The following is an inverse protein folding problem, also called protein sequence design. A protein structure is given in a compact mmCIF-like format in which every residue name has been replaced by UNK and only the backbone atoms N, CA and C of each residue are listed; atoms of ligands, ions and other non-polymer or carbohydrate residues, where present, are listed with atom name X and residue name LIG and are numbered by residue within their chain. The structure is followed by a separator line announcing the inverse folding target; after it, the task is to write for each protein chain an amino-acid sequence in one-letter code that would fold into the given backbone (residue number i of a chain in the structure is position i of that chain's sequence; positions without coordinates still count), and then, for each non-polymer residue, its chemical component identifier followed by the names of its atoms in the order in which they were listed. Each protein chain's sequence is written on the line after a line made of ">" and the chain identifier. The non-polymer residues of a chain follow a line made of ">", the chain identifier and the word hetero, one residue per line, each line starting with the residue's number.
data_IF_717869085185
#
_entry.id   IF_717869085185
#
_cell.length_a   1.000
_cell.length_b   1.000
_cell.length_c   1.000
_cell.angle_alpha   90.00
_cell.angle_beta   90.00
_cell.angle_gamma   90.00
#
_symmetry.space_group_name_H-M   'P 1'
#
loop_
_entity.id
_entity.type
_entity.pdbx_description
1 polymer ?
#
# COMPACT_ATOMS: atom_id res chain seq x y z
N UNK A 1 53.61 37.77 -3.58
CA UNK A 1 52.00 38.28 -3.29
C UNK A 1 51.79 38.85 -4.29
N UNK A 2 51.02 38.22 -5.18
CA UNK A 2 49.82 38.99 -4.85
C UNK A 2 48.45 38.23 -4.11
N UNK A 3 47.22 38.40 -4.00
CA UNK A 3 46.26 38.18 -3.20
C UNK A 3 45.48 37.17 -3.86
N UNK A 4 44.55 36.00 -2.74
CA UNK A 4 43.64 35.35 -3.06
C UNK A 4 42.76 35.84 -2.68
N UNK A 5 41.68 36.63 -4.00
CA UNK A 5 40.20 36.86 -3.91
C UNK A 5 39.53 35.82 -3.60
N UNK A 6 38.62 35.82 -2.79
CA UNK A 6 37.36 34.98 -2.19
C UNK A 6 36.53 35.62 -2.98
N UNK A 7 35.78 35.46 -3.93
CA UNK A 7 35.05 36.16 -5.07
C UNK A 7 34.65 34.95 -6.47
N UNK A 8 33.79 33.97 -5.86
CA UNK A 8 33.11 33.17 -7.42
C UNK A 8 32.33 32.33 -6.55
N UNK A 9 31.26 32.74 -6.07
CA UNK A 9 29.74 31.70 -5.84
C UNK A 9 29.10 31.83 -7.28
N UNK A 10 29.28 30.87 -7.82
CA UNK A 10 28.73 30.53 -8.74
C UNK A 10 27.48 30.05 -8.69
N UNK A 11 26.43 30.85 -8.90
CA UNK A 11 25.16 30.70 -9.01
C UNK A 11 24.18 28.99 -9.93
N UNK A 12 24.13 28.65 -9.31
CA UNK A 12 23.45 27.38 -9.52
C UNK A 12 22.19 27.75 -9.02
N UNK A 13 20.75 27.80 -10.31
CA UNK A 13 19.82 28.25 -9.70
C UNK A 13 19.04 27.20 -8.97
N UNK A 14 18.04 27.94 -8.39
CA UNK A 14 17.26 27.38 -7.13
C UNK A 14 16.17 27.29 -8.19
N UNK A 15 16.29 25.87 -8.79
CA UNK A 15 15.02 25.13 -9.07
C UNK A 15 14.28 24.39 -7.73
N UNK A 16 13.28 25.35 -7.77
CA UNK A 16 12.07 25.00 -6.71
C UNK A 16 11.45 24.13 -6.70
N UNK A 17 11.89 23.39 -5.14
CA UNK A 17 11.53 22.04 -5.38
C UNK A 17 9.61 22.09 -5.36
N UNK A 18 9.33 21.18 -5.99
CA UNK A 18 7.59 21.12 -5.97
C UNK A 18 7.18 21.47 -4.61
N UNK A 19 6.04 22.57 -4.75
CA UNK A 19 5.23 22.72 -3.35
C UNK A 19 5.26 21.50 -2.47
N UNK A 20 5.96 21.62 -1.05
CA UNK A 20 5.39 20.37 -0.54
C UNK A 20 4.49 19.77 -0.40
N UNK A 21 3.94 18.59 -0.82
CA UNK A 21 2.42 17.76 -0.47
C UNK A 21 2.36 18.20 0.83
N UNK A 22 1.05 19.24 1.03
CA UNK A 22 0.56 19.22 2.95
C UNK A 22 0.98 18.31 3.89
N UNK A 23 1.54 18.39 4.84
CA UNK A 23 1.98 17.23 5.53
C UNK A 23 0.71 16.46 5.81
N UNK A 24 1.17 15.39 6.58
CA UNK A 24 0.03 14.76 6.71
C UNK A 24 -0.28 14.81 8.75
N UNK A 25 0.32 15.76 9.39
CA UNK A 25 0.02 16.64 10.52
C UNK A 25 -1.00 18.50 10.48
N UNK A 26 -1.07 18.83 8.83
CA UNK A 26 -2.27 19.51 8.51
C UNK A 26 -3.31 18.79 8.22
N UNK A 27 -3.63 17.32 8.36
CA UNK A 27 -4.78 16.42 9.01
C UNK A 27 -4.60 16.49 10.62
N UNK A 28 -4.72 18.02 10.89
CA UNK A 28 -4.90 18.49 12.29
C UNK A 28 -5.62 17.99 13.82
N UNK A 29 -5.69 16.48 13.48
CA UNK A 29 -6.97 15.95 14.61
C UNK A 29 -8.32 16.34 14.14
N UNK A 30 -8.87 17.06 13.17
CA UNK A 30 -9.72 17.75 13.08
C UNK A 30 -10.04 16.86 11.51
N UNK A 31 -11.30 16.12 11.02
CA UNK A 31 -11.67 15.98 9.92
C UNK A 31 -11.36 16.61 8.82
N UNK A 32 -11.04 16.39 7.58
CA UNK A 32 -10.45 17.33 6.74
C UNK A 32 -12.02 18.31 6.20
N UNK A 33 -11.87 19.24 5.77
CA UNK A 33 -13.27 20.35 5.71
C UNK A 33 -13.88 19.85 4.99
N UNK A 34 -14.05 19.13 3.80
CA UNK A 34 -15.51 19.16 3.22
C UNK A 34 -16.13 17.85 3.97
N UNK A 35 -15.25 16.76 4.58
CA UNK A 35 -15.86 15.80 5.78
C UNK A 35 -16.52 17.01 7.28
N UNK A 36 -16.00 17.71 7.35
CA UNK A 36 -16.60 19.00 8.55
C UNK A 36 -18.61 19.19 7.91
N UNK A 37 -17.94 19.58 7.12
CA UNK A 37 -19.06 20.32 5.71
C UNK A 37 -20.17 18.99 5.26
N UNK A 38 -19.61 17.95 5.51
CA UNK A 38 -20.43 16.81 5.18
C UNK A 38 -21.04 16.02 6.37
N UNK A 39 -20.97 16.48 7.54
CA UNK A 39 -21.31 16.17 8.95
C UNK A 39 -22.99 17.06 8.68
N UNK A 40 -23.74 16.07 8.71
CA UNK A 40 -25.59 16.53 8.98
C UNK A 40 -25.73 15.43 9.30
N UNK A 41 -27.27 15.97 9.16
CA UNK A 41 -28.14 14.71 9.99
C UNK A 41 -28.07 13.33 9.24
N UNK A 42 -28.27 12.23 10.00
CA UNK A 42 -27.82 11.08 9.43
C UNK A 42 -28.96 10.74 8.35
N UNK A 43 -28.31 10.60 6.50
CA UNK A 43 -29.19 10.18 5.78
C UNK A 43 -29.57 8.97 5.85
N UNK A 44 -30.83 8.55 5.78
CA UNK A 44 -31.14 6.99 5.62
C UNK A 44 -30.70 6.02 4.46
N UNK A 45 -30.64 4.61 4.85
CA UNK A 45 -29.97 3.19 4.44
C UNK A 45 -30.21 3.96 2.82
N UNK A 46 -29.50 3.78 1.83
CA UNK A 46 -29.44 3.66 0.42
C UNK A 46 -30.37 2.75 0.19
N UNK A 47 -32.12 4.01 -0.63
CA UNK A 47 -32.96 3.00 -1.03
C UNK A 47 -32.82 2.32 -2.36
N UNK A 48 -33.56 1.48 -2.78
CA UNK A 48 -33.33 0.22 -4.07
C UNK A 48 -33.18 1.56 -5.44
N UNK A 49 -33.59 2.92 -5.07
CA UNK A 49 -33.97 3.48 -5.99
C UNK A 49 -32.79 4.79 -5.66
N UNK A 50 -32.26 4.87 -5.24
CA UNK A 50 -30.65 5.85 -4.51
C UNK A 50 -30.37 6.24 -6.26
N UNK A 51 -31.24 7.18 -6.71
CA UNK A 51 -30.91 8.00 -8.12
C UNK A 51 -29.91 9.35 -7.53
N UNK A 52 -29.97 9.63 -6.19
CA UNK A 52 -28.68 10.56 -6.05
C UNK A 52 -27.24 9.94 -5.71
N UNK A 53 -27.30 9.08 -5.03
CA UNK A 53 -25.70 7.96 -5.08
C UNK A 53 -25.36 7.58 -6.70
N UNK A 54 -25.88 7.27 -7.09
CA UNK A 54 -26.03 6.12 -8.77
C UNK A 54 -25.69 7.79 -9.75
N UNK A 55 -25.75 8.85 -9.19
CA UNK A 55 -25.46 10.04 -9.98
C UNK A 55 -24.36 10.63 -9.48
N UNK A 56 -24.25 10.22 -8.14
CA UNK A 56 -22.62 10.86 -7.68
C UNK A 56 -21.56 9.92 -8.03
N UNK A 57 -21.78 8.34 -8.44
CA UNK A 57 -20.68 7.52 -8.44
C UNK A 57 -20.97 7.52 -10.07
N UNK A 58 -21.10 7.99 -10.93
CA UNK A 58 -21.58 8.50 -12.18
C UNK A 58 -20.65 9.60 -12.28
N UNK A 59 -20.39 10.88 -11.76
CA UNK A 59 -19.83 11.96 -11.75
C UNK A 59 -18.28 11.42 -10.87
N UNK A 60 -17.98 10.71 -10.56
CA UNK A 60 -16.97 10.08 -9.98
C UNK A 60 -16.54 9.27 -11.24
N UNK A 61 -17.05 8.97 -12.48
CA UNK A 61 -16.32 7.96 -13.50
C UNK A 61 -17.03 6.46 -13.44
N UNK A 62 -17.94 6.23 -12.68
CA UNK A 62 -18.79 4.60 -12.35
C UNK A 62 -19.27 4.25 -13.65
N UNK A 63 -19.17 3.60 -14.70
CA UNK A 63 -20.53 3.30 -15.42
C UNK A 63 -21.48 3.14 -14.39
N UNK A 64 -22.61 3.90 -15.55
CA UNK A 64 -24.23 3.51 -15.07
C UNK A 64 -24.60 2.03 -14.25
N UNK A 65 -24.88 1.47 -15.33
CA UNK A 65 -24.83 -0.09 -14.61
C UNK A 65 -24.36 -0.28 -13.69
N UNK A 66 -22.83 0.14 -13.52
CA UNK A 66 -21.75 -0.57 -12.49
C UNK A 66 -22.49 -0.08 -11.37
N UNK A 67 -22.89 1.69 -11.23
CA UNK A 67 -23.07 2.44 -10.06
C UNK A 67 -24.58 2.12 -9.76
N UNK A 68 -25.24 1.66 -10.48
CA UNK A 68 -26.80 1.09 -10.22
C UNK A 68 -26.37 -0.44 -9.44
N UNK A 69 -25.76 -1.15 -9.65
CA UNK A 69 -25.44 -2.67 -9.41
C UNK A 69 -24.54 -1.83 -7.58
N UNK A 70 -23.93 -1.03 -7.88
CA UNK A 70 -23.21 -0.96 -6.41
C UNK A 70 -24.02 -0.22 -5.28
N UNK A 71 -25.22 0.08 -5.72
CA UNK A 71 -26.66 0.79 -5.24
C UNK A 71 -27.20 -0.69 -4.44
N UNK A 72 -27.43 -0.97 -5.37
CA UNK A 72 -28.16 -2.14 -5.51
C UNK A 72 -27.60 -3.19 -4.41
N UNK A 73 -26.53 -3.63 -4.34
CA UNK A 73 -25.67 -4.61 -3.97
C UNK A 73 -25.10 -3.98 -2.85
N UNK A 74 -25.63 -3.10 -2.19
CA UNK A 74 -24.93 -2.35 -1.28
C UNK A 74 -23.09 -2.32 -1.26
N UNK A 75 -22.55 -2.09 -2.33
CA UNK A 75 -21.25 -1.91 -2.46
C UNK A 75 -20.52 -0.65 -2.78
N UNK A 76 -21.58 0.12 -3.01
CA UNK A 76 -20.72 1.73 -3.27
C UNK A 76 -19.01 2.06 -2.62
N UNK A 77 -19.10 1.71 -1.51
CA UNK A 77 -17.69 1.47 -0.85
C UNK A 77 -16.78 1.03 -1.85
N UNK A 78 -17.02 -0.28 -1.84
CA UNK A 78 -16.31 -1.03 -2.65
C UNK A 78 -16.11 -0.59 -3.91
N UNK A 79 -16.94 -0.33 -4.75
CA UNK A 79 -16.83 0.17 -6.34
C UNK A 79 -16.23 1.58 -6.28
N UNK A 80 -15.93 2.37 -4.95
CA UNK A 80 -15.69 3.60 -5.21
C UNK A 80 -13.83 3.41 -4.78
N UNK A 81 -13.68 2.52 -3.70
CA UNK A 81 -12.52 2.01 -3.88
C UNK A 81 -11.98 1.13 -5.16
N UNK A 82 -12.42 0.82 -5.90
CA UNK A 82 -11.70 0.24 -7.12
C UNK A 82 -11.69 1.12 -8.25
N UNK A 83 -12.92 1.68 -8.29
CA UNK A 83 -12.48 3.19 -9.11
C UNK A 83 -10.91 4.36 -8.66
N UNK A 84 -10.53 4.11 -7.73
CA UNK A 84 -9.51 4.79 -7.03
C UNK A 84 -8.44 3.52 -7.28
N UNK A 85 -8.44 2.75 -6.71
CA UNK A 85 -7.40 1.72 -6.66
C UNK A 85 -7.09 0.79 -7.95
N UNK A 86 -8.26 0.48 -8.42
CA UNK A 86 -8.38 -0.24 -9.36
C UNK A 86 -8.79 0.08 -10.87
N UNK A 87 -8.05 -0.55 -12.16
CA UNK A 87 -8.58 -0.23 -13.14
C UNK A 87 -9.60 -1.22 -13.34
N UNK A 88 -9.94 -0.52 -14.62
CA UNK A 88 -11.39 -1.37 -15.31
C UNK A 88 -10.72 -2.68 -15.72
N UNK A 89 -11.38 -4.18 -15.65
CA UNK A 89 -11.01 -5.22 -16.17
C UNK A 89 -11.49 -5.04 -17.97
N UNK A 90 -9.99 -5.33 -18.56
CA UNK A 90 -10.03 -4.65 -20.28
C UNK A 90 -9.20 -6.05 -21.27
N UNK A 91 -8.81 -7.02 -20.34
CA UNK A 91 -8.20 -7.92 -20.95
C UNK A 91 -8.91 -9.32 -20.39
N UNK A 92 -8.42 -10.41 -21.29
CA UNK A 92 -8.83 -11.65 -21.43
C UNK A 92 -7.41 -12.39 -20.85
N UNK A 93 -7.21 -13.54 -20.21
CA UNK A 93 -5.55 -14.41 -19.87
C UNK A 93 -5.15 -14.36 -21.50
N UNK A 94 -5.83 -14.70 -22.30
CA UNK A 94 -5.49 -14.96 -24.26
C UNK A 94 -4.86 -13.72 -24.50
N UNK A 95 -5.10 -12.71 -24.13
CA UNK A 95 -4.57 -11.15 -24.90
C UNK A 95 -3.54 -11.18 -23.81
N UNK A 96 -3.55 -11.00 -22.09
CA UNK A 96 -2.49 -10.45 -21.13
C UNK A 96 -1.23 -12.25 -21.93
N UNK A 97 -1.26 -13.10 -22.07
CA UNK A 97 -0.75 -14.43 -22.72
C UNK A 97 0.21 -14.07 -24.13
N UNK A 98 -0.36 -13.25 -24.93
CA UNK A 98 0.24 -12.68 -26.47
C UNK A 98 0.64 -11.43 -26.13
N UNK A 99 0.42 -10.68 -25.23
CA UNK A 99 1.15 -9.58 -25.49
C UNK A 99 2.02 -10.11 -24.53
N UNK A 100 2.76 -10.63 -23.58
CA UNK A 100 3.56 -11.20 -22.68
C UNK A 100 4.47 -12.02 -23.01
N UNK A 101 3.95 -12.89 -23.74
CA UNK A 101 4.49 -13.89 -24.33
C UNK A 101 4.86 -15.19 -23.19
N UNK A 102 3.97 -15.46 -22.16
CA UNK A 102 4.07 -15.83 -21.17
C UNK A 102 3.43 -17.04 -21.16
N UNK A 103 4.11 -18.29 -20.72
CA UNK A 103 2.62 -19.55 -20.81
C UNK A 103 1.79 -19.34 -20.05
N UNK A 104 0.45 -19.97 -20.14
CA UNK A 104 -1.03 -19.15 -19.30
C UNK A 104 -0.46 -19.80 -17.83
N UNK A 105 -0.32 -20.93 -17.99
CA UNK A 105 -0.02 -21.99 -16.82
C UNK A 105 1.38 -21.33 -15.48
N UNK A 106 2.01 -20.58 -16.14
CA UNK A 106 3.29 -19.78 -15.00
C UNK A 106 2.37 -18.59 -15.11
N UNK A 107 1.76 -17.56 -15.79
CA UNK A 107 1.48 -16.61 -15.08
C UNK A 107 0.62 -16.90 -14.22
N UNK A 108 -0.50 -17.88 -13.99
CA UNK A 108 -1.17 -17.97 -13.18
C UNK A 108 -0.57 -18.30 -11.75
N UNK A 109 0.32 -19.40 -12.23
CA UNK A 109 1.31 -19.77 -10.37
C UNK A 109 2.07 -18.64 -10.14
N UNK A 110 2.40 -17.84 -10.86
CA UNK A 110 3.26 -16.29 -9.97
C UNK A 110 2.11 -15.87 -9.68
N UNK A 111 1.24 -15.61 -10.15
CA UNK A 111 0.16 -14.61 -9.53
C UNK A 111 -0.39 -15.01 -8.43
N UNK A 112 -0.74 -16.53 -8.14
CA UNK A 112 -1.16 -17.25 -7.18
C UNK A 112 0.08 -17.50 -5.72
N UNK A 113 1.29 -16.94 -6.44
CA UNK A 113 2.24 -17.03 -5.35
C UNK A 113 2.51 -16.18 -5.06
N UNK A 114 2.03 -14.65 -5.63
CA UNK A 114 2.06 -13.37 -5.25
C UNK A 114 1.03 -13.00 -4.35
N UNK A 115 0.10 -14.24 -4.42
CA UNK A 115 -1.40 -13.43 -3.64
C UNK A 115 -1.74 -13.15 -4.43
N UNK A 116 -1.96 -12.86 -5.55
CA UNK A 116 -3.08 -11.86 -6.21
C UNK A 116 -4.31 -13.12 -7.12
N UNK A 117 -5.58 -12.49 -7.62
CA UNK A 117 -6.11 -12.81 -7.86
C UNK A 117 -6.35 -13.79 -9.28
N UNK A 118 -6.62 -15.34 -9.10
CA UNK A 118 -6.15 -15.86 -10.45
C UNK A 118 -7.57 -15.67 -11.63
N UNK A 119 -8.06 -14.47 -11.51
CA UNK A 119 -9.65 -14.89 -12.77
C UNK A 119 -8.92 -15.07 -14.05
N UNK A 120 -9.76 -14.67 -15.03
CA UNK A 120 -9.83 -14.55 -16.41
C UNK A 120 -9.65 -13.31 -17.03
N UNK A 121 -10.11 -12.05 -16.11
CA UNK A 121 -10.01 -11.10 -16.28
C UNK A 121 -8.98 -10.20 -15.85
N UNK A 122 -8.59 -9.38 -16.59
CA UNK A 122 -7.53 -8.73 -16.12
C UNK A 122 -7.37 -6.87 -16.61
N UNK A 123 -6.65 -5.94 -15.61
CA UNK A 123 -6.88 -4.85 -15.48
C UNK A 123 -5.55 -4.30 -16.33
N UNK A 124 -5.19 -3.05 -16.58
CA UNK A 124 -4.33 -2.60 -17.03
C UNK A 124 -3.22 -2.71 -16.18
N UNK A 125 -3.17 -2.63 -15.27
CA UNK A 125 -1.99 -2.57 -13.54
C UNK A 125 -2.20 -4.71 -13.90
N UNK A 126 -2.77 -5.32 -14.31
CA UNK A 126 -2.14 -6.75 -14.36
C UNK A 126 -1.65 -6.94 -15.68
N UNK A 127 -1.67 -6.34 -16.76
CA UNK A 127 -0.85 -6.38 -18.06
C UNK A 127 0.32 -6.30 -17.35
N UNK A 128 0.36 -4.58 -16.70
CA UNK A 128 1.89 -4.12 -16.56
C UNK A 128 2.63 -4.76 -15.54
N UNK A 129 2.09 -5.61 -15.17
CA UNK A 129 2.70 -6.58 -13.65
C UNK A 129 3.33 -7.01 -14.76
N UNK A 130 2.20 -8.18 -15.34
CA UNK A 130 3.11 -9.66 -16.37
C UNK A 130 4.17 -8.83 -17.18
N UNK A 131 4.00 -8.06 -18.18
CA UNK A 131 4.99 -7.75 -18.71
C UNK A 131 6.27 -7.84 -17.70
N UNK A 132 6.19 -6.99 -16.41
CA UNK A 132 7.28 -7.29 -15.32
C UNK A 132 7.86 -8.29 -15.48
N UNK A 133 7.22 -8.92 -14.77
CA UNK A 133 7.36 -10.47 -14.55
C UNK A 133 8.09 -11.46 -15.99
N UNK A 134 7.28 -10.82 -16.90
CA UNK A 134 8.33 -11.29 -18.11
C UNK A 134 9.68 -11.14 -18.28
N UNK A 135 9.86 -9.93 -18.25
CA UNK A 135 11.52 -8.93 -18.30
C UNK A 135 12.17 -9.93 -16.62
N UNK A 136 11.83 -10.46 -16.34
CA UNK A 136 12.49 -10.98 -15.13
C UNK A 136 12.77 -12.43 -15.22
N UNK A 137 11.40 -13.12 -16.41
CA UNK A 137 11.75 -14.97 -16.53
C UNK A 137 12.84 -14.65 -17.17
N UNK A 138 12.86 -13.54 -18.58
CA UNK A 138 13.99 -13.33 -19.60
C UNK A 138 15.76 -13.64 -18.45
N UNK A 139 15.76 -13.29 -17.76
CA UNK A 139 17.08 -13.58 -16.91
C UNK A 139 17.12 -14.08 -15.50
N UNK A 140 16.17 -14.64 -15.05
CA UNK A 140 15.74 -15.48 -13.98
C UNK A 140 15.27 -16.96 -14.08
N UNK A 141 15.42 -18.09 -13.56
CA UNK A 141 14.34 -19.58 -13.71
C UNK A 141 13.20 -19.05 -13.21
N UNK A 142 11.66 -19.40 -13.52
CA UNK A 142 11.02 -19.56 -13.15
C UNK A 142 10.40 -20.05 -11.87
N UNK A 143 11.20 -21.08 -11.17
CA UNK A 143 11.29 -21.50 -9.47
C UNK A 143 11.40 -20.40 -8.85
N UNK A 144 12.47 -19.23 -9.07
CA UNK A 144 12.91 -18.46 -8.45
C UNK A 144 12.71 -17.17 -8.44
N UNK A 145 11.42 -16.54 -9.37
CA UNK A 145 10.51 -15.71 -9.74
C UNK A 145 9.41 -15.84 -8.81
N UNK A 146 8.42 -17.81 -9.01
CA UNK A 146 7.85 -17.99 -8.15
C UNK A 146 8.30 -17.76 -6.33
N UNK A 147 9.33 -17.92 -5.98
CA UNK A 147 9.89 -17.89 -4.59
C UNK A 147 9.79 -16.42 -4.20
N UNK A 148 10.17 -15.30 -5.36
CA UNK A 148 10.07 -13.98 -5.22
C UNK A 148 8.97 -13.70 -5.28
N UNK A 149 8.33 -13.95 -5.94
CA UNK A 149 6.77 -13.44 -6.02
C UNK A 149 6.06 -13.58 -4.31
N UNK A 150 6.31 -14.71 -4.16
CA UNK A 150 5.51 -15.01 -2.46
C UNK A 150 6.02 -14.69 -1.24
N UNK A 151 7.44 -14.26 -1.65
CA UNK A 151 7.94 -13.42 -0.26
C UNK A 151 7.73 -12.22 -0.47
N UNK A 152 7.71 -11.33 -1.74
CA UNK A 152 7.12 -9.65 -2.11
C UNK A 152 5.36 -9.74 -1.63
N UNK A 153 4.97 -10.80 -2.51
CA UNK A 153 3.53 -10.55 -2.15
C UNK A 153 3.07 -10.61 -0.58
N UNK A 154 3.67 -11.70 0.22
CA UNK A 154 3.64 -11.83 1.50
C UNK A 154 3.46 -10.74 2.57
N UNK A 155 4.86 -9.68 1.90
CA UNK A 155 5.08 -8.24 2.62
C UNK A 155 4.34 -7.40 2.24
N UNK A 156 3.92 -7.23 0.83
CA UNK A 156 2.82 -6.08 0.61
C UNK A 156 1.55 -6.26 0.96
N UNK A 157 1.05 -7.27 1.11
CA UNK A 157 -0.24 -7.66 2.15
C UNK A 157 -0.35 -7.29 2.97
N UNK A 158 0.95 -7.57 3.93
CA UNK A 158 0.94 -7.16 5.34
C UNK A 158 0.76 -5.03 5.34
N UNK A 159 1.73 -4.99 4.34
CA UNK A 159 1.62 -3.26 4.50
C UNK A 159 0.22 -2.83 3.60
N UNK A 160 0.08 -3.62 2.78
CA UNK A 160 -1.71 -3.15 2.78
C UNK A 160 -2.73 -3.35 3.75
N UNK A 161 -2.51 -4.22 4.41
CA UNK A 161 -3.62 -4.32 5.71
C UNK A 161 -3.52 -3.35 6.07
N UNK A 162 -2.17 -2.83 6.52
CA UNK A 162 -1.66 -1.88 7.50
C UNK A 162 -2.40 -0.36 7.17
N UNK A 163 -2.23 -0.46 5.61
CA UNK A 163 -2.65 1.11 5.21
C UNK A 163 -3.85 1.09 5.26
N UNK A 164 -4.71 -0.30 5.12
CA UNK A 164 -6.32 0.22 4.83
C UNK A 164 -6.89 0.38 6.42
N UNK A 165 -6.27 -0.39 7.38
CA UNK A 165 -6.66 0.05 8.93
C UNK A 165 -6.52 0.81 9.69
N UNK A 166 -4.93 1.51 9.05
CA UNK A 166 -4.90 2.85 9.58
C UNK A 166 -5.61 3.84 8.60
N UNK A 167 -6.55 3.50 7.69
CA UNK A 167 -7.46 4.43 6.91
C UNK A 167 -9.04 4.54 7.66
N UNK A 168 -9.06 3.37 7.88
CA UNK A 168 -10.11 2.47 8.80
C UNK A 168 -10.26 3.41 10.04
N UNK A 169 -9.40 3.21 10.68
CA UNK A 169 -9.43 4.11 12.03
C UNK A 169 -8.99 5.01 12.38
N UNK A 170 -8.23 6.05 11.64
CA UNK A 170 -8.24 7.77 11.35
C UNK A 170 -9.34 8.18 10.33
N UNK A 171 -9.88 7.91 9.52
CA UNK A 171 -11.03 8.31 8.95
C UNK A 171 -12.23 7.99 9.14
N UNK A 172 -12.38 6.15 8.60
CA UNK A 172 -13.73 5.53 8.57
C UNK A 172 -14.72 5.81 9.46
N UNK A 173 -14.11 5.27 10.98
CA UNK A 173 -14.93 5.20 12.17
C UNK A 173 -15.02 6.57 12.55
N UNK A 174 -13.65 7.36 12.69
CA UNK A 174 -14.41 8.81 13.16
C UNK A 174 -15.64 9.24 12.53
N UNK A 175 -15.58 9.22 11.15
CA UNK A 175 -16.69 9.66 10.27
C UNK A 175 -18.49 9.19 10.61
N UNK A 176 -18.13 7.71 11.14
CA UNK A 176 -19.16 6.96 11.25
C UNK A 176 -19.65 7.34 12.57
N UNK A 177 -19.42 7.44 13.53
CA UNK A 177 -19.17 8.13 14.26
C UNK A 177 -19.82 9.65 14.64
N UNK A 178 -19.43 10.43 14.02
CA UNK A 178 -19.56 11.38 13.79
C UNK A 178 -21.41 11.60 12.55
N UNK A 179 -22.03 10.35 12.45
CA UNK A 179 -22.93 10.30 11.61
C UNK A 179 -22.65 10.00 10.32
N UNK A 180 -22.06 10.11 9.75
CA UNK A 180 -21.98 10.41 8.01
C UNK A 180 -22.30 8.54 7.40
N UNK A 181 -23.12 8.98 6.53
CA UNK A 181 -23.35 7.81 5.70
C UNK A 181 -22.78 7.17 4.67
N UNK A 182 -22.70 5.95 4.27
CA UNK A 182 -21.90 5.20 3.45
C UNK A 182 -21.86 5.73 2.34
N UNK A 183 -22.46 6.94 1.28
CA UNK A 183 -21.79 7.70 0.41
C UNK A 183 -20.26 7.98 1.01
N UNK A 184 -21.19 9.40 1.65
CA UNK A 184 -19.96 10.36 2.37
C UNK A 184 -19.23 9.58 2.77
N UNK A 185 -18.93 8.48 3.25
CA UNK A 185 -17.77 7.99 4.01
C UNK A 185 -17.07 7.35 2.66
N UNK A 186 -17.45 7.09 1.46
CA UNK A 186 -16.62 6.21 0.61
C UNK A 186 -16.27 7.35 -0.49
N UNK A 187 -17.08 8.31 -0.44
CA UNK A 187 -16.66 9.80 -1.40
C UNK A 187 -15.16 9.97 -0.49
N UNK A 188 -15.14 10.42 0.81
CA UNK A 188 -14.24 10.28 1.48
C UNK A 188 -12.96 9.79 1.03
N UNK A 189 -13.09 8.78 1.56
CA UNK A 189 -12.02 7.12 0.96
C UNK A 189 -11.69 7.57 -0.18
N UNK A 190 -12.76 7.69 -1.48
CA UNK A 190 -11.84 7.88 -2.30
C UNK A 190 -10.98 8.94 -2.73
N UNK A 191 -11.51 10.35 -2.42
CA UNK A 191 -10.77 11.59 -2.38
C UNK A 191 -9.23 11.20 -1.38
N UNK A 192 -9.43 10.86 -0.24
CA UNK A 192 -8.00 10.45 0.33
C UNK A 192 -6.69 9.44 -0.74
N UNK A 193 -7.45 8.33 -0.71
CA UNK A 193 -6.81 7.03 -1.60
C UNK A 193 -5.96 7.89 -2.94
N UNK A 194 -7.13 9.01 -4.00
CA UNK A 194 -6.19 9.43 -4.90
C UNK A 194 -5.10 10.45 -4.19
N UNK A 195 -5.38 11.06 -3.33
CA UNK A 195 -4.38 11.98 -2.92
C UNK A 195 -2.94 11.10 -2.31
N UNK A 196 -3.30 10.06 -1.11
CA UNK A 196 -2.22 9.28 -0.83
C UNK A 196 -1.63 8.45 -1.56
N UNK A 197 -2.07 7.80 -2.50
CA UNK A 197 -1.56 6.41 -3.13
C UNK A 197 -0.44 6.96 -3.79
N UNK A 198 0.01 7.86 -4.34
CA UNK A 198 1.24 8.38 -5.53
C UNK A 198 2.15 8.59 -3.98
N UNK A 199 2.07 9.31 -2.84
CA UNK A 199 2.78 9.59 -1.62
C UNK A 199 3.32 7.97 -1.37
N UNK A 200 1.95 6.93 -0.88
CA UNK A 200 2.44 5.62 -0.31
C UNK A 200 3.75 4.51 -1.40
N UNK A 201 3.01 5.03 -2.96
CA UNK A 201 4.39 4.47 -3.75
C UNK A 201 5.42 5.10 -3.70
N UNK A 202 5.62 6.12 -3.58
CA UNK A 202 7.11 6.78 -3.16
C UNK A 202 7.54 6.59 -1.98
N UNK A 203 7.10 6.08 -1.12
CA UNK A 203 7.49 6.43 0.26
C UNK A 203 7.99 4.37 0.43
N UNK A 204 7.53 3.27 0.03
CA UNK A 204 7.72 2.21 -1.11
C UNK A 204 8.39 2.08 -1.32
N UNK A 205 8.96 3.00 -2.68
CA UNK A 205 10.45 2.67 -3.61
C UNK A 205 11.03 3.13 -2.94
N UNK A 206 11.44 4.17 -1.79
CA UNK A 206 12.47 4.70 -1.33
C UNK A 206 13.13 3.69 0.27
N UNK A 207 11.90 3.44 0.69
CA UNK A 207 11.92 2.36 1.39
C UNK A 207 12.71 0.89 0.96
N UNK A 208 12.41 0.59 -0.14
CA UNK A 208 12.98 -0.79 -0.47
C UNK A 208 14.24 -0.03 -1.56
N UNK A 209 14.99 0.71 -2.07
CA UNK A 209 16.09 1.21 -2.57
C UNK A 209 17.60 1.24 -1.20
N UNK A 210 16.74 2.10 -0.03
CA UNK A 210 17.27 1.83 1.21
C UNK A 210 17.86 0.22 1.66
N UNK A 211 16.44 -0.38 1.48
CA UNK A 211 16.84 -1.63 2.03
C UNK A 211 17.64 -2.47 1.62
N UNK A 212 17.55 -2.24 0.09
CA UNK A 212 18.55 -2.88 -0.66
C UNK A 212 20.15 -2.60 -0.94
N UNK A 213 20.20 -0.99 -0.55
CA UNK A 213 21.32 -0.65 -0.37
C UNK A 213 21.95 -1.30 1.55
N UNK A 214 21.35 -1.43 2.12
CA UNK A 214 21.34 -2.06 3.28
C UNK A 214 22.07 -3.53 3.33
N UNK A 215 21.07 -4.79 2.39
CA UNK A 215 21.55 -5.54 2.13
C UNK A 215 22.74 -6.05 1.48
N UNK A 216 22.86 -4.75 0.46
CA UNK A 216 23.71 -5.30 -0.82
C UNK A 216 25.39 -4.82 0.07
N UNK A 217 25.13 -3.73 0.72
CA UNK A 217 26.24 -3.37 1.83
C UNK A 217 26.88 -4.97 2.47
N UNK A 218 25.78 -4.92 3.26
CA UNK A 218 26.18 -6.02 4.22
C UNK A 218 26.74 -7.80 3.26
N UNK A 219 25.66 -7.86 2.20
CA UNK A 219 26.95 -8.85 1.23
C UNK A 219 27.53 -8.87 1.11
N UNK A 220 28.16 -7.83 0.72
CA UNK A 220 29.75 -6.98 -0.18
C UNK A 220 30.34 -7.59 1.10
N UNK A 221 30.15 -6.95 2.22
CA UNK A 221 30.86 -6.82 3.21
C UNK A 221 31.50 -8.01 3.99
N UNK A 222 30.45 -9.38 4.23
CA UNK A 222 30.20 -10.90 4.23
C UNK A 222 31.00 -11.28 3.49
N UNK A 223 30.71 -11.25 1.67
CA UNK A 223 31.58 -11.72 0.69
C UNK A 223 32.78 -11.28 0.81
N UNK A 224 32.60 -10.38 1.11
CA UNK A 224 35.00 -9.22 1.55
C UNK A 224 35.53 -10.15 2.94
N UNK A 225 34.54 -10.71 3.88
CA UNK A 225 34.82 -12.10 4.74
C UNK A 225 35.44 -12.89 4.43
N UNK A 226 34.95 -13.40 3.53
CA UNK A 226 34.77 -14.45 2.86
C UNK A 226 36.25 -14.83 2.43
N UNK A 227 36.77 -13.87 2.15
CA UNK A 227 37.63 -13.82 1.42
C UNK A 227 39.00 -14.68 1.93
N UNK A 228 38.75 -14.50 3.51
CA UNK A 228 39.68 -15.62 4.61
C UNK A 228 39.02 -16.29 5.56
N UNK A 229 37.40 -16.43 5.69
CA UNK A 229 36.96 -17.33 6.63
C UNK A 229 35.57 -17.71 5.67
N UNK A 230 35.15 -18.75 5.94
CA UNK A 230 34.04 -19.19 5.21
C UNK A 230 33.10 -19.49 6.60
N UNK A 231 32.78 -18.96 7.62
CA UNK A 231 31.92 -18.67 9.13
C UNK A 231 31.75 -17.69 8.62
N UNK A 232 30.97 -16.81 9.33
CA UNK A 232 30.50 -15.32 10.02
C UNK A 232 30.00 -15.52 11.36
N UNK A 233 30.69 -15.56 12.45
CA UNK A 233 30.16 -15.37 13.83
C UNK A 233 29.12 -14.95 13.68
N UNK A 234 28.39 -14.97 14.11
CA UNK A 234 26.76 -14.20 14.09
C UNK A 234 26.26 -15.09 15.58
N UNK A 235 25.38 -14.09 16.70
CA UNK A 235 24.98 -14.09 17.53
C UNK A 235 23.57 -13.64 17.29
N UNK A 236 22.39 -15.19 17.27
CA UNK A 236 21.28 -14.79 17.33
C UNK A 236 20.46 -14.45 18.59
N UNK A 237 19.34 -13.95 19.07
CA UNK A 237 18.95 -13.63 20.17
C UNK A 237 17.32 -13.69 19.84
N UNK A 238 16.97 -14.33 21.02
CA UNK A 238 15.71 -14.67 20.57
C UNK A 238 14.49 -13.84 21.92
N UNK A 239 13.84 -12.74 21.72
CA UNK A 239 12.95 -12.60 22.86
C UNK A 239 11.04 -12.95 22.52
N UNK A 240 10.40 -12.72 23.48
CA UNK A 240 9.32 -13.41 23.15
C UNK A 240 8.56 -13.33 24.41
N UNK A 241 7.13 -12.73 24.08
CA UNK A 241 6.16 -12.08 25.22
C UNK A 241 5.69 -13.41 26.11
N UNK A 242 6.18 -13.30 27.52
CA UNK A 242 5.89 -14.38 28.07
C UNK A 242 4.39 -14.42 28.81
N UNK A 243 4.12 -15.60 28.81
CA UNK A 243 2.40 -15.61 29.01
C UNK A 243 1.20 -14.99 28.02
N UNK A 244 2.29 -15.37 26.94
CA UNK A 244 0.84 -14.32 25.84
C UNK A 244 -0.48 -15.79 25.69
N UNK A 245 -0.38 -16.97 25.98
CA UNK A 245 -2.02 -17.86 25.87
C UNK A 245 -2.48 -17.83 26.97
N UNK A 246 -1.82 -16.78 28.08
CA UNK A 246 -2.87 -16.86 29.24
C UNK A 246 -3.51 -15.80 29.50
N UNK A 247 -2.70 -14.54 28.83
CA UNK A 247 -2.90 -13.22 28.20
C UNK A 247 -4.12 -12.87 27.37
N UNK A 248 -4.25 -13.67 26.59
CA UNK A 248 -5.02 -13.63 25.22
C UNK A 248 -6.47 -14.42 25.43
N UNK A 249 -6.42 -15.27 26.89
CA UNK A 249 -8.05 -15.56 27.54
C UNK A 249 -8.92 -14.60 28.03
N UNK A 250 -7.69 -13.59 28.92
CA UNK A 250 -8.23 -12.34 29.99
C UNK A 250 -8.49 -11.23 29.23
N UNK A 251 -7.81 -11.17 28.00
CA UNK A 251 -8.15 -9.42 27.53
C UNK A 251 -8.67 -9.35 26.08
N UNK A 252 -9.37 -8.50 25.77
CA UNK A 252 -9.95 -8.51 24.16
C UNK A 252 -9.09 -8.43 23.49
N UNK A 253 -9.62 -8.26 22.59
CA UNK A 253 -8.48 -8.44 21.16
C UNK A 253 -8.01 -6.97 21.12
N UNK A 254 -8.26 -5.78 21.23
CA UNK A 254 -7.58 -4.87 21.36
C UNK A 254 -6.61 -4.33 21.92
N UNK A 255 -7.03 -5.36 23.35
CA UNK A 255 -6.05 -4.80 24.54
C UNK A 255 -4.77 -5.86 24.16
N UNK A 256 -4.94 -6.74 23.52
CA UNK A 256 -3.76 -7.94 22.88
C UNK A 256 -3.03 -6.88 21.76
N UNK A 257 -3.42 -6.73 20.89
CA UNK A 257 -2.55 -5.75 20.38
C UNK A 257 -2.35 -4.80 20.30
N UNK A 258 -2.55 -3.90 21.36
CA UNK A 258 -2.16 -2.87 22.23
C UNK A 258 -0.91 -3.33 22.66
N UNK A 259 -1.00 -4.49 23.29
CA UNK A 259 0.57 -5.17 23.99
C UNK A 259 1.71 -5.75 23.25
N UNK A 260 1.33 -5.96 21.78
CA UNK A 260 2.07 -6.63 20.83
C UNK A 260 2.83 -5.70 19.91
N UNK A 261 1.99 -4.56 19.85
CA UNK A 261 2.21 -2.77 19.38
C UNK A 261 3.31 -2.36 20.32
N UNK A 262 3.34 -2.53 21.27
CA UNK A 262 4.00 -1.88 22.60
C UNK A 262 5.37 -2.49 22.88
N UNK A 263 5.11 -4.05 21.99
CA UNK A 263 6.35 -4.58 22.60
C UNK A 263 7.19 -4.72 21.46
N UNK A 264 6.72 -5.13 20.34
CA UNK A 264 7.15 -4.81 18.88
C UNK A 264 8.24 -2.81 18.81
N UNK A 265 7.31 -2.19 19.49
CA UNK A 265 8.02 -0.32 19.22
C UNK A 265 9.45 -0.65 20.65
N UNK A 266 9.28 -1.25 21.42
CA UNK A 266 10.16 -1.47 22.25
C UNK A 266 11.50 -2.59 22.04
N UNK A 267 10.96 -3.04 20.94
CA UNK A 267 12.33 -4.16 20.37
C UNK A 267 12.99 -2.74 19.18
N UNK A 268 12.30 -2.25 18.74
CA UNK A 268 12.80 -1.12 16.96
C UNK A 268 13.24 -0.04 18.24
N UNK A 269 13.27 0.36 18.99
CA UNK A 269 13.57 1.48 20.28
C UNK A 269 14.83 0.82 20.53
N UNK A 270 15.18 -0.38 20.82
CA UNK A 270 16.17 -0.96 21.25
C UNK A 270 17.18 -1.06 20.31
N UNK A 271 16.64 -1.75 19.29
CA UNK A 271 17.53 -1.76 17.85
C UNK A 271 18.26 -0.63 17.36
N UNK A 272 17.34 0.50 16.98
CA UNK A 272 17.55 1.67 16.72
C UNK A 272 18.51 2.69 17.55
N UNK A 273 18.34 2.42 18.42
CA UNK A 273 20.02 3.14 19.67
C UNK A 273 21.08 2.67 19.09
N UNK A 274 21.55 1.87 18.68
CA UNK A 274 23.01 0.81 18.24
C UNK A 274 23.19 1.45 16.64
#
# INVERSE_FOLDING_TARGET
>A
MPKRDPGAASAAGEAGLPARPASAVELTGQLPQFVRDAVGVPVPVLDEDDIETVQALQELGVGEDDARRAVLERRVPLVLAQQVIGDVARYSLDEVVERTGLEPDVLVRIRAAAGLPTGDTFTDNDLRWAELVSGLLDVLPVDVVIRSARARGAALATIARSDVSMIRDELMLPMRHAGADDLTVSVALAEMTRSLEPVAREILDADYRLHLQRQLSSELVAVAARTDAQEIELSVGFVDVVGYTALSSRIDPAGLDQVLDRFEQRIIDVLAAR
#
